data_IF_866804301080
#
_entry.id   IF_866804301080
#
_cell.length_a   1.000
_cell.length_b   1.000
_cell.length_c   1.000
_cell.angle_alpha   90.00
_cell.angle_beta   90.00
_cell.angle_gamma   90.00
#
_symmetry.space_group_name_H-M   'P 1'
#
loop_
_entity.id
_entity.type
_entity.pdbx_description
1 polymer ?
#
# COMPACT_ATOMS: atom_id res chain seq x y z
N UNK A 1 21.70 14.97 12.28
CA UNK A 1 22.07 15.60 13.39
C UNK A 1 20.37 15.94 13.50
N UNK A 2 19.82 15.37 14.41
CA UNK A 2 18.61 15.32 14.79
C UNK A 2 17.73 16.66 15.25
N UNK A 3 17.03 17.47 14.59
CA UNK A 3 16.79 18.57 14.92
C UNK A 3 15.67 18.62 16.35
N UNK A 4 15.21 17.77 16.42
CA UNK A 4 14.18 17.30 17.48
C UNK A 4 14.95 16.96 18.95
N UNK A 5 15.91 16.18 18.47
CA UNK A 5 17.03 16.50 19.89
C UNK A 5 17.76 17.68 20.27
N UNK A 6 17.93 18.50 19.19
CA UNK A 6 18.49 19.62 19.40
C UNK A 6 17.91 20.82 20.02
N UNK A 7 16.17 20.57 19.79
CA UNK A 7 15.18 21.72 20.29
C UNK A 7 15.56 21.29 21.66
N UNK A 8 15.13 19.94 22.06
CA UNK A 8 15.14 19.45 23.65
C UNK A 8 16.51 20.11 23.96
N UNK A 9 16.85 20.14 23.12
CA UNK A 9 18.63 20.63 24.58
C UNK A 9 18.48 22.24 24.20
N UNK A 10 18.23 22.92 23.36
CA UNK A 10 17.84 24.35 23.46
C UNK A 10 16.44 24.71 24.30
N UNK A 11 15.44 23.89 24.41
CA UNK A 11 14.21 24.17 25.86
C UNK A 11 14.38 23.96 26.88
N UNK A 12 16.00 22.82 27.23
CA UNK A 12 15.72 22.63 28.65
C UNK A 12 17.18 23.74 28.98
N UNK A 13 18.03 23.88 28.02
CA UNK A 13 19.22 25.48 28.62
C UNK A 13 18.24 26.91 28.70
N UNK A 14 16.68 26.73 27.62
CA UNK A 14 16.52 28.00 27.80
C UNK A 14 15.11 27.81 28.99
N UNK A 15 15.15 26.79 29.62
CA UNK A 15 14.57 26.56 30.89
C UNK A 15 15.14 26.69 31.71
N UNK A 16 16.40 26.47 32.00
CA UNK A 16 17.54 26.59 33.22
C UNK A 16 18.07 28.52 33.10
N UNK A 17 17.91 28.77 31.84
CA UNK A 17 18.55 30.45 31.77
C UNK A 17 17.48 30.61 32.75
N UNK A 18 15.89 30.83 32.10
CA UNK A 18 14.87 31.24 32.80
C UNK A 18 14.67 31.73 34.01
N UNK A 19 15.46 30.59 34.98
CA UNK A 19 15.08 30.49 36.66
C UNK A 19 16.45 31.65 37.19
N UNK A 20 16.66 32.40 35.99
CA UNK A 20 18.37 32.83 36.54
C UNK A 20 17.47 34.51 35.92
N UNK A 21 17.87 34.11 34.63
CA UNK A 21 17.63 36.08 33.75
C UNK A 21 15.71 35.90 33.52
N UNK A 22 15.54 37.06 32.61
CA UNK A 22 14.11 36.95 32.53
C UNK A 22 14.12 36.66 31.03
N UNK A 23 12.90 35.87 30.87
CA UNK A 23 12.63 35.20 29.73
C UNK A 23 12.62 36.39 28.53
N UNK A 24 13.43 35.94 27.81
CA UNK A 24 13.69 37.21 26.24
C UNK A 24 12.84 37.14 26.04
N UNK A 25 12.48 38.32 25.13
CA UNK A 25 11.10 38.85 23.68
C UNK A 25 11.17 38.27 22.66
N UNK A 26 12.87 37.86 22.09
CA UNK A 26 13.34 37.65 21.17
C UNK A 26 12.60 36.53 20.01
N UNK A 27 12.29 36.93 19.24
CA UNK A 27 11.28 36.10 18.24
C UNK A 27 12.00 34.91 17.97
N UNK A 28 13.20 34.05 18.01
CA UNK A 28 13.65 33.07 17.93
C UNK A 28 13.77 32.08 19.11
N UNK A 29 13.52 32.71 20.54
CA UNK A 29 13.35 32.21 21.88
C UNK A 29 11.76 32.30 21.54
N UNK A 30 10.54 33.15 21.14
CA UNK A 30 9.40 32.58 21.56
C UNK A 30 8.85 31.55 20.39
N UNK A 31 9.93 31.55 19.00
CA UNK A 31 9.45 30.28 18.11
C UNK A 31 9.99 28.91 18.65
N UNK A 32 10.99 29.24 19.43
CA UNK A 32 11.91 27.96 19.84
C UNK A 32 10.68 27.34 21.24
N UNK A 33 9.72 28.22 22.04
CA UNK A 33 8.88 28.31 23.46
C UNK A 33 7.99 27.30 22.45
N UNK A 34 7.04 28.40 21.22
CA UNK A 34 6.02 27.87 20.44
C UNK A 34 5.93 26.65 19.67
N UNK A 35 7.14 26.36 19.16
CA UNK A 35 7.77 24.53 19.17
C UNK A 35 7.71 23.62 19.75
N UNK A 36 7.78 23.95 21.04
CA UNK A 36 8.56 23.00 22.19
C UNK A 36 7.47 22.72 23.51
N UNK A 37 6.71 24.05 23.37
CA UNK A 37 5.74 24.27 25.04
C UNK A 37 4.19 23.07 24.45
N UNK A 38 3.82 22.75 25.48
CA UNK A 38 2.55 21.84 25.82
C UNK A 38 1.43 23.33 25.93
N UNK A 39 -0.07 23.37 25.02
CA UNK A 39 -0.99 24.34 24.73
C UNK A 39 -2.24 24.26 25.49
N UNK A 40 -2.60 24.90 25.98
CA UNK A 40 -3.83 24.90 26.39
C UNK A 40 -5.20 25.98 25.63
N UNK A 41 -6.07 25.58 25.62
CA UNK A 41 -7.22 26.17 25.36
C UNK A 41 -7.79 27.16 25.89
N UNK A 42 -7.07 28.64 25.20
CA UNK A 42 -7.33 29.92 26.59
C UNK A 42 -8.64 29.89 26.97
N UNK A 43 -10.14 29.33 26.60
CA UNK A 43 -11.11 29.81 26.65
C UNK A 43 -11.65 28.56 27.63
N UNK A 44 -11.25 27.14 27.39
CA UNK A 44 -11.32 26.39 28.21
C UNK A 44 -11.11 26.54 29.95
N UNK A 45 -12.25 26.43 30.29
CA UNK A 45 -12.56 26.74 32.03
C UNK A 45 -12.02 24.70 32.75
N UNK A 46 -10.89 25.04 33.25
CA UNK A 46 -10.75 23.63 33.41
C UNK A 46 -11.23 22.82 34.64
N UNK A 47 -12.12 23.60 34.78
CA UNK A 47 -13.24 23.50 35.82
C UNK A 47 -15.07 22.87 35.32
N UNK A 48 -14.85 22.53 34.49
CA UNK A 48 -15.71 22.11 33.62
C UNK A 48 -15.79 20.68 33.11
N UNK A 49 -15.55 19.68 34.10
CA UNK A 49 -15.51 18.23 33.49
C UNK A 49 -16.91 18.03 32.66
N UNK A 50 -16.75 18.16 31.17
CA UNK A 50 -17.27 17.77 30.32
C UNK A 50 -17.82 16.04 30.35
N UNK A 51 -18.56 15.39 31.39
CA UNK A 51 -19.42 14.38 30.96
C UNK A 51 -20.24 14.30 29.93
N UNK A 52 -19.80 13.99 28.99
CA UNK A 52 -20.88 13.78 27.86
C UNK A 52 -19.94 13.88 26.25
N UNK A 53 -20.09 13.16 25.03
CA UNK A 53 -20.76 11.88 25.24
C UNK A 53 -20.44 11.34 23.36
N UNK A 54 -20.31 10.23 23.34
CA UNK A 54 -19.98 9.35 21.67
C UNK A 54 -21.03 10.02 20.55
N UNK A 55 -19.38 10.92 20.28
CA UNK A 55 -19.70 11.34 18.35
C UNK A 55 -18.55 11.08 18.02
N UNK A 56 -18.42 9.57 17.32
CA UNK A 56 -17.54 9.03 16.57
C UNK A 56 -17.56 8.84 15.28
N UNK A 57 -18.09 10.61 14.78
CA UNK A 57 -17.85 10.97 13.26
C UNK A 57 -16.02 10.97 13.04
N UNK A 58 -15.73 10.12 12.14
CA UNK A 58 -14.41 9.85 11.22
C UNK A 58 -14.62 11.00 10.14
N UNK A 59 -14.69 12.10 10.70
CA UNK A 59 -14.25 13.09 9.28
C UNK A 59 -12.66 13.53 9.46
N UNK A 60 -12.45 13.67 8.26
CA UNK A 60 -10.95 13.72 7.89
C UNK A 60 -10.55 14.93 8.25
N UNK A 61 -9.31 15.20 9.39
CA UNK A 61 -8.70 15.67 10.35
C UNK A 61 -7.73 16.43 9.34
N UNK A 62 -8.23 17.07 7.92
CA UNK A 62 -7.24 17.87 7.39
C UNK A 62 -8.08 19.11 7.24
N UNK A 63 -8.69 19.93 8.06
CA UNK A 63 -9.04 21.43 8.59
C UNK A 63 -8.68 22.19 9.71
N UNK A 64 -7.86 21.49 10.06
CA UNK A 64 -7.52 21.66 12.23
C UNK A 64 -6.43 23.15 12.30
N UNK A 65 -6.13 23.97 10.73
CA UNK A 65 -5.06 24.15 10.90
C UNK A 65 -5.28 25.73 11.31
N UNK A 66 -6.80 26.48 11.16
CA UNK A 66 -7.10 27.90 12.13
C UNK A 66 -7.17 28.13 13.15
N UNK A 67 -7.50 27.08 14.03
CA UNK A 67 -7.88 27.33 15.31
C UNK A 67 -6.71 27.45 16.18
N UNK A 68 -5.37 27.56 15.76
CA UNK A 68 -4.18 27.73 16.51
C UNK A 68 -3.81 29.39 17.45
N UNK A 69 -4.62 30.36 17.33
CA UNK A 69 -5.08 31.64 17.54
C UNK A 69 -5.32 31.47 19.17
N UNK A 70 -6.36 30.58 19.24
CA UNK A 70 -6.56 30.46 20.94
C UNK A 70 -6.08 29.58 21.77
N UNK A 71 -4.78 29.19 21.41
CA UNK A 71 -3.98 27.96 22.19
C UNK A 71 -2.83 29.08 22.96
N UNK A 72 -2.80 28.57 24.09
CA UNK A 72 -1.85 29.46 25.02
C UNK A 72 -0.69 28.23 25.38
N UNK A 73 0.58 29.01 25.49
CA UNK A 73 1.41 27.81 26.27
C UNK A 73 1.39 27.85 27.49
N UNK A 74 1.31 26.53 28.18
CA UNK A 74 0.97 26.41 29.91
C UNK A 74 2.20 26.89 30.36
N UNK A 75 2.08 27.75 31.19
CA UNK A 75 3.21 28.44 32.38
C UNK A 75 3.89 29.72 31.50
N UNK A 76 3.57 29.83 29.89
CA UNK A 76 4.45 31.21 29.93
C UNK A 76 4.37 32.47 30.75
N UNK A 77 3.83 32.89 31.81
CA UNK A 77 3.53 33.84 32.85
C UNK A 77 4.41 33.95 33.37
N UNK A 78 5.24 32.48 34.02
CA UNK A 78 5.93 32.20 34.89
C UNK A 78 7.19 31.28 34.63
N UNK A 79 7.34 31.96 33.47
CA UNK A 79 8.59 31.12 32.73
C UNK A 79 8.98 29.85 33.35
N UNK A 80 7.90 28.85 33.23
CA UNK A 80 7.68 27.19 33.43
C UNK A 80 6.98 27.15 32.43
N UNK A 81 8.24 26.48 31.38
CA UNK A 81 7.49 26.02 30.06
C UNK A 81 6.98 24.26 30.15
N UNK A 82 5.73 24.06 30.01
CA UNK A 82 5.41 22.05 30.27
C UNK A 82 5.77 22.33 28.94
N UNK A 83 6.77 20.99 28.25
CA UNK A 83 7.18 20.12 27.23
C UNK A 83 6.25 20.13 26.53
N UNK A 84 5.96 19.78 25.52
CA UNK A 84 5.07 18.66 24.02
C UNK A 84 5.07 17.46 24.36
N UNK A 85 5.53 16.89 25.46
CA UNK A 85 6.19 15.37 24.96
C UNK A 85 7.36 15.29 24.90
N UNK A 86 8.41 14.34 25.98
CA UNK A 86 9.68 14.22 25.56
C UNK A 86 9.00 12.39 25.12
N UNK A 87 9.93 11.73 24.03
CA UNK A 87 9.66 10.83 23.76
C UNK A 87 11.23 10.17 23.66
N UNK A 88 11.55 8.71 24.02
CA UNK A 88 11.96 8.06 23.96
C UNK A 88 12.20 7.33 22.52
N UNK A 89 12.91 7.44 21.95
CA UNK A 89 13.41 6.90 20.42
C UNK A 89 14.80 6.32 20.34
N UNK A 90 14.86 4.87 20.18
CA UNK A 90 16.17 4.63 19.94
C UNK A 90 17.11 4.82 21.19
N UNK A 91 16.78 4.96 22.14
CA UNK A 91 17.44 5.14 23.68
C UNK A 91 18.36 6.32 23.64
N UNK A 92 17.40 7.35 22.52
CA UNK A 92 17.84 8.70 22.86
C UNK A 92 16.70 9.81 23.19
N UNK A 93 16.08 10.52 23.92
CA UNK A 93 15.09 11.59 24.43
C UNK A 93 14.78 12.76 23.53
N UNK A 94 13.94 12.71 22.91
CA UNK A 94 13.50 13.91 21.89
C UNK A 94 12.62 14.25 21.85
N UNK A 95 12.14 15.63 22.02
CA UNK A 95 10.75 16.28 21.36
C UNK A 95 9.65 15.51 21.06
N UNK A 96 8.30 15.04 21.05
CA UNK A 96 7.23 14.48 20.33
C UNK A 96 7.19 15.85 18.88
N UNK A 97 6.63 15.13 17.58
CA UNK A 97 6.33 16.03 17.30
C UNK A 97 4.75 16.09 17.23
N UNK A 98 4.41 16.74 18.12
CA UNK A 98 3.24 17.58 18.23
C UNK A 98 2.41 19.22 17.58
N UNK A 99 3.78 19.39 17.04
CA UNK A 99 3.00 20.28 16.26
C UNK A 99 4.43 20.38 14.66
N UNK A 100 3.43 20.71 13.62
CA UNK A 100 4.50 20.71 11.99
C UNK A 100 4.97 22.21 12.02
N UNK A 101 4.83 23.29 12.67
CA UNK A 101 5.82 24.47 13.24
C UNK A 101 7.55 23.97 13.07
N UNK A 102 8.33 23.75 11.85
CA UNK A 102 9.25 23.63 12.18
C UNK A 102 10.31 24.75 12.41
N UNK A 103 10.73 24.95 13.97
CA UNK A 103 11.47 25.59 13.87
C UNK A 103 12.64 25.86 12.96
N UNK A 104 13.07 26.72 12.24
CA UNK A 104 13.46 26.79 11.10
C UNK A 104 15.46 26.19 11.81
N UNK A 105 16.28 26.06 11.04
CA UNK A 105 17.11 25.33 11.04
C UNK A 105 18.32 26.84 11.37
N UNK A 106 17.69 27.78 11.01
CA UNK A 106 18.69 28.80 11.22
C UNK A 106 18.22 29.45 12.62
N UNK A 107 17.42 29.42 13.23
CA UNK A 107 16.68 29.57 14.63
C UNK A 107 18.00 28.77 15.55
N UNK A 108 18.05 27.36 15.27
CA UNK A 108 18.95 26.37 16.03
C UNK A 108 20.47 26.93 16.08
N UNK A 109 20.76 27.15 14.72
CA UNK A 109 22.50 27.78 14.39
C UNK A 109 22.65 28.81 15.44
N UNK A 110 21.22 29.88 15.56
CA UNK A 110 21.15 31.16 16.49
C UNK A 110 21.24 30.51 17.57
N UNK A 111 20.87 29.71 18.58
CA UNK A 111 20.36 29.48 19.87
C UNK A 111 21.57 28.71 20.09
N UNK A 112 22.34 28.07 19.46
CA UNK A 112 23.42 27.33 19.70
C UNK A 112 24.81 28.06 19.30
N UNK A 113 24.71 29.29 18.76
CA UNK A 113 25.68 30.26 18.36
C UNK A 113 26.88 29.97 17.68
N UNK A 114 26.23 29.21 16.75
CA UNK A 114 26.95 28.63 15.35
C UNK A 114 26.36 29.36 14.34
N UNK A 115 27.30 29.03 13.40
CA UNK A 115 27.49 30.25 11.77
C UNK A 115 27.00 28.90 11.01
N UNK A 116 26.66 27.66 11.19
CA UNK A 116 26.84 26.36 10.51
C UNK A 116 26.11 25.20 10.85
N UNK A 117 25.43 24.28 10.33
CA UNK A 117 25.18 23.21 10.59
C UNK A 117 26.42 22.62 10.88
N UNK A 118 27.44 22.48 10.25
CA UNK A 118 28.72 21.88 10.40
C UNK A 118 29.69 22.24 11.77
N UNK A 119 29.33 23.13 12.15
CA UNK A 119 29.57 23.71 13.53
C UNK A 119 29.41 23.14 14.12
N UNK A 120 27.68 22.88 13.95
CA UNK A 120 26.91 21.91 15.10
C UNK A 120 27.64 20.98 15.14
N UNK A 121 27.50 20.42 14.07
CA UNK A 121 28.02 18.44 13.98
C UNK A 121 29.52 18.79 14.93
N UNK A 122 30.88 19.77 14.69
CA UNK A 122 31.95 20.08 15.53
C UNK A 122 31.43 20.01 17.02
N UNK A 123 30.74 21.13 17.50
CA UNK A 123 30.37 21.35 18.98
C UNK A 123 29.32 20.22 19.95
N UNK A 124 28.90 19.42 18.37
CA UNK A 124 28.47 18.34 19.82
C UNK A 124 29.00 17.03 19.48
N UNK A 125 30.66 16.71 19.02
CA UNK A 125 31.26 15.52 18.63
C UNK A 125 30.56 15.03 17.43
N UNK A 126 29.71 14.68 17.03
CA UNK A 126 29.07 14.10 16.13
C UNK A 126 29.14 14.25 14.76
N UNK A 127 30.18 13.56 14.64
CA UNK A 127 30.42 13.24 12.96
C UNK A 127 29.31 12.81 12.14
N UNK A 128 29.12 13.98 11.44
CA UNK A 128 27.59 13.94 10.05
C UNK A 128 27.12 12.91 9.95
N UNK A 129 26.03 12.80 10.96
CA UNK A 129 24.85 11.57 10.56
C UNK A 129 24.31 10.79 11.64
N UNK A 130 23.74 10.57 13.04
CA UNK A 130 22.82 9.99 12.99
C UNK A 130 21.83 10.20 11.76
N UNK A 131 21.92 8.94 11.42
CA UNK A 131 21.03 9.36 9.93
C UNK A 131 19.78 7.98 11.19
N UNK A 132 18.19 8.32 10.72
CA UNK A 132 17.89 7.68 11.47
C UNK A 132 17.70 6.20 10.21
N UNK A 133 17.84 5.15 10.99
CA UNK A 133 17.75 3.89 10.69
C UNK A 133 16.69 3.53 10.38
N UNK A 134 16.41 3.91 9.41
CA UNK A 134 14.86 3.63 8.76
C UNK A 134 14.45 2.57 9.43
N UNK A 135 13.37 2.88 10.55
CA UNK A 135 12.33 1.54 11.09
C UNK A 135 12.29 0.25 9.81
N UNK A 136 12.95 -0.68 10.38
CA UNK A 136 12.73 -1.88 9.56
C UNK A 136 11.46 -2.00 9.63
N UNK A 137 10.49 -2.13 8.13
CA UNK A 137 9.39 -2.55 8.50
C UNK A 137 8.80 -3.67 8.56
N UNK A 138 7.88 -4.32 9.31
CA UNK A 138 8.17 -5.57 9.77
C UNK A 138 7.94 -6.75 7.95
N UNK A 139 8.98 -7.26 8.21
CA UNK A 139 8.78 -7.61 6.80
C UNK A 139 7.64 -8.96 6.38
N UNK A 140 6.75 -9.12 6.95
CA UNK A 140 5.80 -9.65 6.26
C UNK A 140 4.43 -8.98 6.03
N UNK A 141 4.86 -7.58 6.01
CA UNK A 141 4.08 -6.46 5.36
C UNK A 141 3.74 -6.61 3.91
N UNK A 142 2.83 -6.27 3.35
CA UNK A 142 2.36 -6.04 1.75
C UNK A 142 3.02 -5.03 1.60
N UNK A 143 3.27 -4.65 0.55
CA UNK A 143 3.58 -3.41 -0.32
C UNK A 143 2.54 -2.86 -1.35
N UNK A 144 1.13 -2.70 -0.11
CA UNK A 144 -0.10 -2.19 -0.91
C UNK A 144 0.13 -0.95 -1.32
N UNK A 145 1.23 -0.13 -2.11
CA UNK A 145 1.47 0.88 -2.77
C UNK A 145 1.87 0.99 -4.10
N UNK A 146 2.06 -0.58 -4.49
CA UNK A 146 2.01 -1.08 -6.00
C UNK A 146 1.27 -0.12 -7.60
N UNK A 147 1.63 -0.42 -8.53
CA UNK A 147 0.57 0.20 -9.09
C UNK A 147 0.10 -1.21 -9.57
N UNK A 148 0.80 -2.42 -9.73
CA UNK A 148 0.02 -3.24 -10.25
C UNK A 148 0.39 -4.76 -9.59
N UNK A 149 -0.13 -5.65 -9.61
CA UNK A 149 0.07 -7.10 -8.52
C UNK A 149 0.87 -7.70 -9.69
N UNK A 150 1.62 -8.66 -9.43
CA UNK A 150 3.16 -9.42 -9.98
C UNK A 150 1.69 -10.74 -10.86
N UNK A 151 2.51 -10.92 -12.20
CA UNK A 151 2.16 -11.66 -12.83
C UNK A 151 2.40 -13.21 -12.28
N UNK A 152 1.21 -14.19 -12.00
CA UNK A 152 1.03 -15.10 -11.91
C UNK A 152 2.03 -16.32 -12.55
N UNK A 153 2.71 -16.09 -13.44
CA UNK A 153 3.58 -16.49 -14.11
C UNK A 153 5.14 -16.16 -13.79
N UNK A 154 5.07 -14.87 -13.37
CA UNK A 154 6.83 -14.54 -12.65
C UNK A 154 7.02 -15.13 -11.13
N UNK A 155 5.73 -15.73 -10.58
CA UNK A 155 5.49 -15.78 -9.16
C UNK A 155 6.01 -17.66 -8.75
N UNK A 156 5.38 -18.09 -9.93
CA UNK A 156 4.91 -19.72 -9.74
C UNK A 156 6.45 -19.93 -11.04
N UNK A 157 7.21 -20.74 -10.25
CA UNK A 157 8.05 -21.77 -11.59
C UNK A 157 7.46 -23.07 -12.85
N UNK A 158 6.08 -23.54 -11.67
CA UNK A 158 4.97 -24.37 -13.07
C UNK A 158 3.74 -23.52 -13.78
N UNK A 159 3.28 -23.84 -14.85
CA UNK A 159 2.57 -23.11 -15.64
C UNK A 159 1.27 -23.32 -14.88
N UNK A 160 0.45 -22.29 -14.51
CA UNK A 160 -1.14 -23.15 -14.23
C UNK A 160 -1.74 -24.02 -14.88
N UNK A 161 -2.66 -25.06 -14.01
CA UNK A 161 -2.97 -26.13 -14.81
C UNK A 161 -4.05 -25.13 -15.64
N UNK A 162 -4.03 -25.91 -16.73
CA UNK A 162 -5.29 -25.28 -17.75
C UNK A 162 -6.89 -25.78 -17.18
N UNK A 163 -7.67 -25.30 -17.27
CA UNK A 163 -9.18 -25.41 -16.37
C UNK A 163 -9.75 -25.92 -17.53
N UNK A 164 -9.90 -26.74 -17.58
CA UNK A 164 -11.57 -27.04 -18.75
C UNK A 164 -12.61 -26.23 -18.37
N UNK A 165 -13.19 -25.22 -18.98
CA UNK A 165 -14.04 -24.44 -18.76
C UNK A 165 -15.28 -24.71 -19.93
N UNK A 166 -15.01 -25.55 -20.49
CA UNK A 166 -16.10 -25.74 -21.47
C UNK A 166 -16.43 -24.92 -22.65
N UNK A 167 -15.50 -23.80 -22.58
CA UNK A 167 -15.56 -22.66 -23.76
C UNK A 167 -15.27 -23.20 -25.26
N UNK A 168 -15.99 -23.51 -26.00
CA UNK A 168 -16.87 -24.49 -27.49
C UNK A 168 -16.32 -22.66 -28.42
N UNK A 169 -14.80 -22.93 -29.28
CA UNK A 169 -15.26 -21.49 -30.17
C UNK A 169 -16.06 -21.82 -31.01
N UNK A 170 -16.90 -23.01 -31.45
CA UNK A 170 -17.73 -22.91 -32.22
C UNK A 170 -18.86 -21.20 -32.45
N UNK A 171 -18.90 -20.88 -31.34
CA UNK A 171 -19.78 -19.85 -31.16
C UNK A 171 -18.97 -18.09 -31.19
N UNK A 172 -17.86 -18.03 -31.40
CA UNK A 172 -16.43 -17.26 -31.17
C UNK A 172 -15.86 -16.47 -32.53
N UNK A 173 -17.08 -14.99 -33.17
CA UNK A 173 -16.51 -14.70 -33.90
C UNK A 173 -16.20 -14.23 -33.13
N UNK A 174 -14.48 -13.57 -33.56
CA UNK A 174 -12.97 -13.01 -32.51
C UNK A 174 -13.73 -11.57 -33.86
N UNK A 175 -13.94 -10.83 -33.65
CA UNK A 175 -13.73 -9.41 -34.43
C UNK A 175 -12.51 -9.22 -34.58
N UNK A 176 -12.14 -9.85 -35.74
CA UNK A 176 -10.52 -8.91 -36.41
C UNK A 176 -10.42 -7.75 -36.47
N UNK A 177 -9.46 -7.58 -35.48
CA UNK A 177 -9.41 -6.43 -34.62
C UNK A 177 -9.00 -5.52 -36.14
N UNK A 178 -9.64 -4.71 -36.66
CA UNK A 178 -9.54 -3.26 -37.52
C UNK A 178 -8.43 -2.93 -36.96
N UNK A 179 -7.36 -3.38 -38.32
CA UNK A 179 -6.28 -2.97 -38.22
C UNK A 179 -6.24 -1.77 -39.38
N UNK A 180 -5.86 -0.85 -39.05
CA UNK A 180 -5.90 0.73 -39.89
C UNK A 180 -5.03 0.20 -40.72
N UNK A 181 -4.58 -0.35 -41.01
CA UNK A 181 -3.52 -0.72 -42.22
C UNK A 181 -4.64 -0.44 -43.61
N UNK A 182 -4.44 0.26 -44.46
CA UNK A 182 -5.67 0.53 -45.60
C UNK A 182 -4.28 0.39 -46.59
N UNK A 183 -3.97 -1.21 -47.24
CA UNK A 183 -3.51 -1.24 -48.29
C UNK A 183 -4.21 -2.56 -48.60
N UNK A 184 -5.16 -2.74 -49.58
CA UNK A 184 -5.89 -3.21 -50.28
C UNK A 184 -5.19 -4.09 -51.28
N UNK A 185 -5.12 -5.24 -50.48
CA UNK A 185 -4.46 -6.63 -51.34
C UNK A 185 -5.56 -7.60 -51.32
N UNK A 186 -6.01 -7.72 -52.51
CA UNK A 186 -6.84 -8.71 -52.69
C UNK A 186 -6.36 -9.85 -52.86
N UNK A 187 -6.20 -10.66 -51.66
CA UNK A 187 -5.93 -12.30 -51.95
C UNK A 187 -6.82 -13.63 -51.55
N UNK A 188 -7.22 -14.14 -52.58
CA UNK A 188 -7.94 -14.84 -52.07
C UNK A 188 -7.39 -15.68 -50.63
N UNK A 189 -7.00 -15.81 -49.49
CA UNK A 189 -6.52 -16.30 -48.82
C UNK A 189 -7.53 -17.92 -48.29
N UNK A 190 -7.66 -18.77 -48.34
CA UNK A 190 -7.95 -20.43 -48.35
C UNK A 190 -7.41 -20.03 -47.11
N UNK A 191 -8.47 -20.17 -45.73
CA UNK A 191 -8.18 -20.38 -44.23
C UNK A 191 -7.86 -21.69 -44.50
N UNK A 192 -6.81 -22.35 -43.39
CA UNK A 192 -6.69 -23.60 -43.50
C UNK A 192 -8.10 -24.02 -41.98
N UNK A 193 -8.96 -25.51 -42.57
CA UNK A 193 -9.94 -26.34 -41.73
C UNK A 193 -9.23 -26.79 -40.09
N UNK A 194 -7.77 -26.41 -40.10
CA UNK A 194 -7.16 -26.64 -39.34
C UNK A 194 -7.23 -26.34 -37.70
N UNK A 195 -6.91 -25.08 -38.27
CA UNK A 195 -6.78 -23.63 -37.12
C UNK A 195 -7.77 -23.83 -35.27
N UNK A 196 -9.32 -24.37 -35.52
CA UNK A 196 -10.28 -24.24 -35.19
C UNK A 196 -9.92 -24.86 -33.79
N UNK A 197 -9.22 -26.45 -33.33
CA UNK A 197 -8.76 -27.08 -32.67
C UNK A 197 -7.86 -26.14 -31.37
N UNK A 198 -6.50 -25.23 -32.27
CA UNK A 198 -5.52 -25.07 -30.71
C UNK A 198 -6.37 -23.72 -30.70
N UNK A 199 -6.85 -22.90 -31.19
CA UNK A 199 -7.44 -21.94 -31.14
C UNK A 199 -8.71 -22.31 -29.84
N UNK A 200 -9.35 -23.05 -29.77
CA UNK A 200 -9.99 -23.48 -28.28
C UNK A 200 -9.10 -23.80 -27.46
N UNK A 201 -7.98 -24.28 -27.34
CA UNK A 201 -7.51 -24.16 -25.93
C UNK A 201 -6.94 -23.43 -25.57
N UNK A 202 -6.87 -22.04 -26.73
CA UNK A 202 -5.87 -20.98 -25.80
C UNK A 202 -7.08 -20.32 -25.35
N UNK A 203 -8.47 -19.87 -25.39
CA UNK A 203 -9.40 -19.43 -24.45
C UNK A 203 -9.21 -20.29 -23.22
N UNK A 204 -9.88 -21.41 -23.07
CA UNK A 204 -9.90 -21.89 -21.86
C UNK A 204 -8.25 -21.43 -20.91
N UNK A 205 -7.03 -21.27 -21.86
CA UNK A 205 -6.24 -20.84 -21.30
C UNK A 205 -5.97 -19.87 -20.27
N UNK A 206 -6.45 -18.24 -21.30
CA UNK A 206 -7.22 -17.40 -20.90
C UNK A 206 -7.65 -17.15 -19.93
N UNK A 207 -8.50 -17.90 -19.87
CA UNK A 207 -9.50 -17.98 -18.61
C UNK A 207 -8.95 -18.36 -17.14
N UNK A 208 -8.51 -19.67 -17.43
CA UNK A 208 -7.75 -19.79 -16.76
C UNK A 208 -6.50 -19.35 -15.85
N UNK A 209 -5.98 -18.43 -16.58
CA UNK A 209 -4.62 -17.66 -16.26
C UNK A 209 -5.41 -16.47 -15.08
N UNK A 210 -6.41 -16.15 -15.79
CA UNK A 210 -7.45 -14.55 -15.51
C UNK A 210 -7.63 -15.50 -13.85
N UNK A 211 -8.39 -16.58 -14.02
CA UNK A 211 -8.90 -17.19 -12.70
C UNK A 211 -7.94 -17.52 -11.61
N UNK A 212 -6.93 -17.67 -11.59
CA UNK A 212 -5.28 -17.89 -11.36
C UNK A 212 -5.12 -16.47 -10.49
N UNK A 213 -4.86 -15.88 -11.29
CA UNK A 213 -4.15 -14.34 -11.43
C UNK A 213 -5.09 -13.84 -10.11
N UNK A 214 -6.76 -13.89 -10.21
CA UNK A 214 -7.67 -13.27 -9.27
C UNK A 214 -7.78 -14.18 -8.05
N UNK A 215 -7.16 -15.23 -7.76
CA UNK A 215 -6.67 -15.85 -6.23
C UNK A 215 -5.50 -15.02 -5.54
N UNK A 216 -4.63 -15.14 -6.61
CA UNK A 216 -3.29 -14.59 -6.26
C UNK A 216 -3.16 -13.10 -6.08
N UNK A 217 -4.23 -12.10 -6.59
CA UNK A 217 -4.76 -10.67 -6.74
C UNK A 217 -5.04 -10.40 -5.03
N UNK A 218 -6.21 -11.11 -4.88
CA UNK A 218 -7.04 -11.03 -3.77
C UNK A 218 -5.92 -11.37 -2.49
N UNK A 219 -5.09 -12.15 -2.41
CA UNK A 219 -4.02 -12.17 -1.02
C UNK A 219 -3.33 -11.41 -1.12
N UNK A 220 -2.87 -10.89 -2.06
CA UNK A 220 -1.15 -9.72 -2.25
C UNK A 220 -2.00 -8.28 -2.09
N UNK A 221 -3.48 -7.90 -2.58
CA UNK A 221 -4.16 -7.19 -2.19
C UNK A 221 -4.74 -7.28 -0.53
N UNK A 222 -4.51 -7.73 0.07
CA UNK A 222 -4.52 -7.95 2.13
C UNK A 222 -4.61 -6.61 2.12
N UNK A 223 -5.45 -5.95 3.22
CA UNK A 223 -4.68 -5.01 4.10
C UNK A 223 -3.48 -5.56 4.86
N UNK A 224 -2.67 -4.25 5.44
CA UNK A 224 -2.08 -4.63 6.58
C UNK A 224 -2.51 -3.56 7.81
N UNK A 225 -1.77 -4.02 8.35
CA UNK A 225 -2.64 -3.41 10.16
C UNK A 225 -1.70 -2.35 10.14
N UNK A 226 -2.82 -1.15 10.62
CA UNK A 226 -2.38 0.35 11.07
C UNK A 226 -1.21 0.57 11.91
N UNK A 227 -0.01 1.07 11.40
CA UNK A 227 1.12 1.45 11.56
C UNK A 227 2.86 0.35 11.02
N UNK A 228 3.36 1.15 11.29
CA UNK A 228 5.00 0.08 10.14
C UNK A 228 5.45 -1.36 11.30
N UNK A 229 5.40 -1.23 12.16
CA UNK A 229 5.80 -2.36 12.68
C UNK A 229 4.82 -3.38 12.93
N UNK A 230 3.54 -3.38 12.46
CA UNK A 230 2.83 -4.26 12.49
C UNK A 230 3.04 -5.27 11.49
N UNK A 231 2.36 -6.49 11.90
CA UNK A 231 2.48 -7.33 10.78
C UNK A 231 1.25 -7.01 9.41
N UNK A 232 1.25 -7.64 7.89
CA UNK A 232 0.02 -7.72 7.45
C UNK A 232 -1.04 -8.67 7.94
N UNK A 233 -2.32 -8.35 7.67
CA UNK A 233 -3.26 -9.52 8.54
C UNK A 233 -3.49 -10.78 7.81
N UNK A 234 -2.57 -11.01 6.43
CA UNK A 234 -2.33 -12.58 5.79
C UNK A 234 -1.34 -12.90 6.37
N UNK A 235 -1.87 -14.40 7.10
CA UNK A 235 -0.90 -15.28 7.91
C UNK A 235 -0.06 -15.69 6.65
N UNK A 236 -0.44 -16.26 5.77
CA UNK A 236 0.73 -16.68 4.46
C UNK A 236 1.74 -15.92 5.11
N UNK A 237 3.25 -17.16 4.51
CA UNK A 237 4.43 -16.56 4.15
C UNK A 237 4.14 -16.21 2.30
N UNK A 238 5.73 -15.05 2.10
CA UNK A 238 6.00 -14.73 0.95
C UNK A 238 5.43 -15.63 -0.46
N UNK A 239 6.46 -17.30 0.26
CA UNK A 239 6.34 -18.11 -0.67
C UNK A 239 4.70 -18.99 -0.66
N UNK A 240 4.21 -18.66 0.19
CA UNK A 240 2.85 -19.64 -0.10
C UNK A 240 1.83 -18.69 -0.36
N UNK A 241 1.92 -17.23 -0.64
CA UNK A 241 1.12 -16.23 -1.64
C UNK A 241 1.46 -16.15 -3.17
N UNK A 242 2.53 -16.87 -3.53
CA UNK A 242 2.83 -16.86 -4.64
C UNK A 242 1.97 -18.00 -5.27
N UNK A 243 2.22 -18.81 -4.66
CA UNK A 243 1.14 -20.34 -4.98
C UNK A 243 -0.37 -21.00 -4.46
N UNK A 244 -0.76 -19.77 -4.20
CA UNK A 244 -2.51 -19.23 -3.96
C UNK A 244 -3.22 -20.38 -4.96
N UNK A 245 -3.46 -21.37 -4.73
CA UNK A 245 -4.51 -21.96 -5.19
C UNK A 245 -5.78 -22.25 -4.64
N UNK A 246 -7.56 -22.59 -5.43
CA UNK A 246 -8.58 -22.62 -4.99
C UNK A 246 -8.89 -22.88 -3.58
N UNK A 247 -8.00 -24.07 -3.04
CA UNK A 247 -8.05 -24.87 -2.27
C UNK A 247 -8.28 -23.70 -0.52
N UNK A 248 -7.30 -22.88 -0.75
CA UNK A 248 -7.19 -21.74 0.49
C UNK A 248 -8.17 -20.78 0.41
N UNK A 249 -9.29 -20.95 -0.54
CA UNK A 249 -10.72 -20.51 -0.58
C UNK A 249 -11.87 -21.38 -0.16
N UNK A 250 -11.56 -22.74 -0.68
CA UNK A 250 -12.33 -23.88 0.07
C UNK A 250 -11.73 -24.45 1.29
N UNK A 251 -11.92 -23.63 2.52
CA UNK A 251 -11.45 -23.93 3.59
C UNK A 251 -12.23 -23.23 4.95
N UNK A 252 -13.00 -23.45 5.98
CA UNK A 252 -13.12 -22.26 7.17
C UNK A 252 -11.87 -21.83 8.22
N UNK A 253 -10.76 -22.47 7.94
CA UNK A 253 -9.66 -22.49 8.20
C UNK A 253 -8.61 -20.99 7.55
N UNK A 254 -9.25 -19.84 7.84
CA UNK A 254 -8.86 -18.43 7.38
C UNK A 254 -7.16 -18.19 7.44
N UNK A 255 -6.77 -17.73 6.46
CA UNK A 255 -5.43 -17.35 6.42
C UNK A 255 -5.09 -16.03 7.07
N UNK A 256 -5.77 -15.13 8.26
CA UNK A 256 -5.31 -13.99 8.57
C UNK A 256 -5.18 -13.92 9.88
N UNK A 257 -4.74 -13.15 10.73
CA UNK A 257 -4.50 -13.01 12.23
C UNK A 257 -5.90 -12.37 12.40
N UNK A 258 -6.79 -11.27 11.95
CA UNK A 258 -7.82 -10.79 12.37
C UNK A 258 -8.37 -10.62 11.53
N UNK A 259 -10.16 -11.60 11.74
CA UNK A 259 -11.06 -11.20 10.73
C UNK A 259 -12.28 -10.74 11.17
N UNK A 260 -13.18 -10.29 10.71
CA UNK A 260 -14.54 -10.38 11.05
C UNK A 260 -15.55 -10.72 9.66
N UNK A 261 -16.01 -11.95 10.15
CA UNK A 261 -17.05 -12.62 8.90
C UNK A 261 -18.46 -12.41 9.13
N UNK A 262 -18.98 -12.75 7.72
CA UNK A 262 -20.61 -12.95 8.07
C UNK A 262 -20.86 -13.90 6.80
N UNK A 263 -21.87 -14.68 7.44
CA UNK A 263 -22.84 -15.71 6.40
C UNK A 263 -23.14 -15.22 5.64
N UNK A 264 -23.28 -15.35 4.23
CA UNK A 264 -23.95 -14.58 3.25
C UNK A 264 -25.70 -15.21 3.25
N UNK A 265 -26.48 -14.27 3.62
CA UNK A 265 -27.97 -14.68 3.64
C UNK A 265 -28.34 -15.63 2.79
N UNK A 266 -28.27 -15.74 1.33
CA UNK A 266 -29.08 -16.74 0.23
C UNK A 266 -27.70 -16.94 -0.50
N UNK A 267 -27.53 -18.46 -1.09
CA UNK A 267 -27.18 -18.48 -2.22
C UNK A 267 -26.89 -17.96 -3.20
N UNK A 268 -27.72 -17.08 -3.71
CA UNK A 268 -28.10 -15.52 -4.94
C UNK A 268 -27.69 -14.30 -4.64
N UNK A 269 -26.75 -14.30 -3.35
CA UNK A 269 -26.06 -13.26 -3.24
C UNK A 269 -24.55 -13.24 -3.20
N UNK A 270 -24.42 -14.68 -3.38
CA UNK A 270 -23.36 -14.98 -3.54
C UNK A 270 -23.04 -15.19 -4.86
N UNK A 271 -23.53 -15.42 -6.13
CA UNK A 271 -23.83 -15.43 -6.86
C UNK A 271 -23.66 -14.68 -8.22
N UNK A 272 -25.01 -13.72 -7.52
CA UNK A 272 -25.22 -11.81 -8.43
C UNK A 272 -24.73 -11.02 -7.48
N UNK A 273 -24.52 -10.87 -6.25
CA UNK A 273 -23.57 -9.89 -5.38
C UNK A 273 -21.85 -10.14 -5.31
N UNK A 274 -21.52 -11.24 -4.77
CA UNK A 274 -19.92 -10.48 -4.55
C UNK A 274 -19.28 -11.47 -6.39
N UNK A 275 -20.09 -12.81 -6.69
CA UNK A 275 -19.59 -12.52 -8.17
C UNK A 275 -19.30 -11.46 -9.01
N UNK A 276 -20.15 -10.31 -8.96
CA UNK A 276 -20.34 -9.46 -9.99
C UNK A 276 -19.48 -8.35 -9.44
N UNK A 277 -19.16 -8.13 -8.36
CA UNK A 277 -18.08 -7.24 -7.74
C UNK A 277 -16.62 -7.85 -8.11
N UNK A 278 -16.19 -9.17 -8.16
CA UNK A 278 -15.16 -9.85 -8.70
C UNK A 278 -14.59 -9.84 -10.57
N UNK A 279 -16.30 -10.11 -11.03
CA UNK A 279 -16.03 -10.42 -12.68
C UNK A 279 -17.05 -9.67 -13.11
N UNK A 280 -16.96 -8.07 -12.72
CA UNK A 280 -18.10 -7.14 -13.38
C UNK A 280 -18.69 -7.25 -15.17
N UNK A 281 -19.93 -7.16 -15.09
CA UNK A 281 -20.38 -6.90 -16.69
C UNK A 281 -19.68 -6.45 -17.50
N UNK A 282 -19.92 -7.07 -19.18
CA UNK A 282 -19.09 -6.25 -19.96
C UNK A 282 -19.27 -4.85 -19.76
N UNK A 283 -18.44 -3.96 -20.02
CA UNK A 283 -18.73 -2.60 -20.09
C UNK A 283 -18.49 -1.46 -18.75
N UNK A 284 -18.59 -2.09 -17.68
CA UNK A 284 -18.23 -1.84 -16.38
C UNK A 284 -16.98 -1.18 -16.02
N UNK A 285 -17.60 0.11 -15.85
CA UNK A 285 -15.90 1.07 -15.82
C UNK A 285 -15.88 0.54 -14.26
N UNK A 286 -14.39 0.68 -13.72
CA UNK A 286 -14.14 0.35 -12.49
C UNK A 286 -13.86 2.13 -11.86
N UNK A 287 -14.24 2.54 -10.98
CA UNK A 287 -14.11 3.71 -10.49
C UNK A 287 -12.74 4.27 -10.16
N UNK A 288 -12.52 5.65 -10.92
CA UNK A 288 -11.25 6.02 -10.60
C UNK A 288 -10.34 5.66 -8.88
N UNK A 289 -11.20 6.24 -8.08
CA UNK A 289 -10.46 6.14 -6.84
C UNK A 289 -11.37 4.77 -6.02
N UNK A 290 -10.97 3.61 -6.62
CA UNK A 290 -11.20 2.70 -6.03
C UNK A 290 -9.99 1.51 -5.69
N UNK A 291 -9.71 1.84 -4.46
CA UNK A 291 -8.64 0.93 -3.46
C UNK A 291 -8.42 -0.66 -3.84
N UNK A 292 -7.65 -0.81 -4.22
CA UNK A 292 -7.08 -1.91 -4.94
C UNK A 292 -7.43 -2.89 -6.09
N UNK A 293 -8.52 -2.47 -6.61
CA UNK A 293 -9.15 -2.92 -7.84
C UNK A 293 -8.79 -2.89 -9.33
N UNK A 294 -8.33 -1.17 -9.58
CA UNK A 294 -7.02 -0.84 -10.79
C UNK A 294 -5.63 -1.65 -10.54
N UNK A 295 -5.11 -1.86 -9.21
CA UNK A 295 -4.16 -2.49 -9.64
C UNK A 295 -3.93 -3.74 -9.61
N UNK A 296 -5.31 -4.73 -9.33
CA UNK A 296 -5.34 -6.25 -9.87
C UNK A 296 -5.02 -6.57 -11.20
N UNK A 297 -3.91 -7.35 -11.73
CA UNK A 297 -3.71 -7.38 -12.69
C UNK A 297 -4.68 -8.83 -13.94
N UNK A 298 -5.42 -9.34 -12.49
CA UNK A 298 -6.47 -10.32 -13.04
C UNK A 298 -7.39 -9.63 -13.96
N UNK A 299 -8.19 -8.42 -13.14
CA UNK A 299 -9.02 -7.73 -13.46
C UNK A 299 -9.00 -6.92 -15.05
N UNK A 300 -7.65 -6.20 -14.87
CA UNK A 300 -7.21 -5.64 -16.37
C UNK A 300 -7.39 -6.64 -17.40
N UNK A 301 -6.52 -7.97 -17.13
CA UNK A 301 -6.81 -8.70 -18.17
C UNK A 301 -8.16 -9.30 -18.54
N UNK A 302 -9.09 -9.64 -17.48
CA UNK A 302 -10.59 -9.52 -17.33
C UNK A 302 -11.34 -8.61 -18.21
N UNK A 303 -10.92 -7.46 -17.76
CA UNK A 303 -11.71 -6.08 -18.76
C UNK A 303 -11.28 -6.16 -20.34
N UNK A 304 -10.08 -6.30 -20.82
CA UNK A 304 -9.63 -6.65 -21.90
C UNK A 304 -10.22 -7.50 -22.56
N UNK A 305 -9.84 -8.68 -21.89
CA UNK A 305 -10.74 -9.81 -22.49
C UNK A 305 -12.33 -9.76 -23.16
N UNK A 306 -12.79 -9.19 -22.02
CA UNK A 306 -14.37 -8.87 -22.20
C UNK A 306 -14.69 -7.81 -23.32
N UNK A 307 -13.47 -6.99 -23.66
CA UNK A 307 -13.52 -6.19 -24.53
C UNK A 307 -13.64 -6.44 -26.26
N UNK A 308 -12.87 -7.53 -26.23
CA UNK A 308 -12.58 -8.70 -27.28
C UNK A 308 -13.80 -8.97 -27.93
N UNK A 309 -14.69 -9.24 -27.08
CA UNK A 309 -15.86 -9.88 -27.49
C UNK A 309 -16.65 -9.62 -27.92
N UNK A 310 -17.34 -10.12 -28.98
CA UNK A 310 -18.51 -9.50 -29.63
C UNK A 310 -19.42 -9.29 -28.64
N UNK A 311 -20.77 -8.31 -28.55
CA UNK A 311 -21.94 -7.73 -27.90
C UNK A 311 -22.84 -9.23 -27.90
N UNK A 312 -22.65 -10.25 -27.04
CA UNK A 312 -23.64 -11.48 -27.17
C UNK A 312 -23.03 -12.48 -26.14
N UNK A 313 -23.19 -13.90 -26.59
CA UNK A 313 -23.26 -15.07 -25.96
C UNK A 313 -21.99 -15.08 -25.31
N UNK A 314 -20.75 -15.01 -25.86
CA UNK A 314 -19.80 -15.01 -25.67
C UNK A 314 -18.88 -14.20 -24.15
N UNK A 315 -19.38 -13.36 -23.90
CA UNK A 315 -19.36 -12.41 -22.57
C UNK A 315 -20.04 -13.63 -21.59
N UNK A 316 -21.43 -13.57 -21.66
CA UNK A 316 -21.79 -14.29 -20.84
C UNK A 316 -21.77 -15.74 -20.41
N UNK A 317 -20.97 -16.55 -21.56
CA UNK A 317 -20.73 -17.96 -21.61
C UNK A 317 -19.49 -17.74 -20.63
N UNK A 318 -18.25 -17.09 -20.62
CA UNK A 318 -17.16 -16.83 -19.92
C UNK A 318 -17.23 -16.73 -18.51
N UNK A 319 -18.42 -15.92 -18.58
CA UNK A 319 -19.15 -15.55 -16.99
C UNK A 319 -19.74 -16.56 -16.25
N UNK A 320 -20.31 -17.23 -17.34
CA UNK A 320 -20.74 -18.35 -16.65
C UNK A 320 -20.27 -19.38 -16.06
N UNK A 321 -18.75 -19.89 -16.97
CA UNK A 321 -18.06 -21.27 -16.16
C UNK A 321 -17.36 -20.36 -15.31
N UNK A 322 -17.05 -18.88 -15.14
CA UNK A 322 -16.28 -18.57 -13.92
C UNK A 322 -17.34 -18.33 -12.84
N UNK A 323 -18.30 -18.32 -13.09
CA UNK A 323 -19.43 -18.13 -12.27
C UNK A 323 -19.62 -19.72 -11.36
N UNK A 324 -19.27 -20.92 -12.30
CA UNK A 324 -19.38 -21.95 -12.00
C UNK A 324 -17.95 -22.24 -10.80
N UNK A 325 -16.94 -21.62 -11.39
CA UNK A 325 -15.65 -22.05 -10.50
C UNK A 325 -15.99 -20.66 -9.35
N UNK A 326 -16.28 -19.87 -9.49
CA UNK A 326 -16.87 -18.94 -7.82
C UNK A 326 -17.20 -19.54 -6.89
N UNK A 327 -18.73 -20.31 -7.65
CA UNK A 327 -19.59 -20.43 -6.13
C UNK A 327 -18.56 -22.16 -6.03
N UNK A 328 -17.82 -22.64 -6.17
CA UNK A 328 -16.75 -23.39 -5.53
C UNK A 328 -16.08 -22.99 -4.12
N UNK A 329 -15.84 -21.48 -4.21
CA UNK A 329 -14.91 -20.98 -3.11
C UNK A 329 -16.16 -20.59 -2.10
N UNK A 330 -15.55 -21.19 -0.69
CA UNK A 330 -16.39 -20.79 0.58
C UNK A 330 -16.38 -19.81 1.20
N UNK A 331 -15.19 -19.33 1.09
CA UNK A 331 -15.31 -17.96 1.47
C UNK A 331 -14.59 -16.63 0.67
N UNK A 332 -14.88 -15.26 0.46
CA UNK A 332 -14.43 -14.04 -0.38
C UNK A 332 -14.16 -12.59 0.41
N UNK A 333 -13.59 -12.00 0.53
CA UNK A 333 -13.50 -10.53 0.86
C UNK A 333 -14.72 -10.14 0.38
N UNK A 334 -15.12 -9.03 1.62
CA UNK A 334 -16.68 -8.07 1.53
C UNK A 334 -16.13 -6.98 0.47
N UNK A 335 -15.59 -7.49 -0.23
CA UNK A 335 -16.04 -6.01 -1.82
C UNK A 335 -17.23 -4.99 -1.50
N UNK A 336 -16.49 -4.15 -2.18
CA UNK A 336 -17.54 -3.32 -2.34
C UNK A 336 -17.20 -2.22 -4.00
N UNK A 337 -18.03 -1.32 -3.94
CA UNK A 337 -16.97 -0.53 -5.17
C UNK A 337 -16.18 -0.26 -5.10
N UNK A 338 -15.76 0.78 -4.67
CA UNK A 338 -14.82 1.54 -3.51
C UNK A 338 -13.85 0.89 -3.54
N UNK A 339 -13.88 -0.43 -3.07
CA UNK A 339 -12.55 -1.53 -2.38
C UNK A 339 -13.10 -2.68 -2.24
N UNK A 340 -11.64 -3.60 -2.59
CA UNK A 340 -11.53 -5.13 -2.38
C UNK A 340 -11.77 -5.91 -0.90
N UNK A 341 -11.11 -4.96 -0.21
CA UNK A 341 -10.67 -5.08 1.27
C UNK A 341 -11.43 -4.19 2.21
N UNK A 342 -12.24 -4.51 2.93
CA UNK A 342 -12.99 -3.64 4.15
C UNK A 342 -11.73 -4.16 5.62
N UNK A 343 -11.46 -3.17 5.67
CA UNK A 343 -10.63 -3.51 7.05
C UNK A 343 -11.32 -2.29 8.41
N UNK A 344 -11.86 -2.82 9.22
CA UNK A 344 -12.54 -1.87 10.12
C UNK A 344 -13.14 -2.57 11.40
N UNK A 345 -12.83 -1.61 12.53
CA UNK A 345 -13.66 -2.44 13.62
C UNK A 345 -15.30 -2.97 13.98
N UNK A 346 -15.68 -4.05 14.08
CA UNK A 346 -16.64 -5.13 14.32
C UNK A 346 -17.88 -3.37 15.14
N UNK A 347 -18.78 -3.89 14.03
CA UNK A 347 -20.32 -2.81 14.19
C UNK A 347 -20.52 -3.59 15.01
N UNK A 348 -21.51 -3.44 15.63
CA UNK A 348 -22.58 -3.60 17.04
C UNK A 348 -23.39 -4.22 16.42
N UNK A 349 -23.56 -5.12 15.08
CA UNK A 349 -24.44 -6.05 14.26
C UNK A 349 -24.44 -6.95 14.63
N UNK A 350 -25.78 -7.67 14.94
CA UNK A 350 -25.85 -9.23 15.57
C UNK A 350 -25.55 -10.41 14.95
N UNK A 351 -24.96 -9.90 13.61
CA UNK A 351 -24.98 -10.99 12.44
C UNK A 351 -23.51 -10.98 12.18
N UNK A 352 -22.41 -10.57 12.54
CA UNK A 352 -21.21 -9.94 12.54
C UNK A 352 -20.10 -11.04 13.67
N UNK A 353 -19.27 -11.64 13.42
CA UNK A 353 -18.64 -12.73 14.24
C UNK A 353 -17.07 -11.75 13.99
N UNK A 354 -16.27 -11.82 14.65
CA UNK A 354 -15.20 -11.76 15.35
C UNK A 354 -13.81 -12.88 15.36
N UNK A 355 -13.12 -12.65 14.36
CA UNK A 355 -11.83 -13.88 15.20
C UNK A 355 -10.85 -13.18 15.21
N UNK A 356 -9.60 -13.28 16.44
CA UNK A 356 -9.93 -13.81 17.42
C UNK A 356 -10.81 -13.05 17.97
N UNK A 357 -11.75 -14.12 19.14
CA UNK A 357 -12.89 -13.61 20.32
C UNK A 357 -12.71 -12.45 20.99
N UNK A 358 -11.55 -12.32 21.42
CA UNK A 358 -10.95 -11.46 22.24
C UNK A 358 -10.80 -10.04 21.86
N UNK A 359 -10.24 -9.98 20.38
CA UNK A 359 -10.05 -8.65 19.65
C UNK A 359 -10.94 -7.45 19.52
N UNK A 360 -10.36 -6.53 19.97
CA UNK A 360 -11.16 -5.13 19.72
C UNK A 360 -10.97 -4.18 19.16
N UNK A 361 -9.81 -4.58 18.36
CA UNK A 361 -9.50 -3.60 16.74
C UNK A 361 -9.96 -4.41 15.53
N UNK A 362 -9.97 -3.58 14.09
CA UNK A 362 -10.35 -4.40 13.01
C UNK A 362 -9.80 -5.34 12.86
N UNK A 363 -10.68 -5.46 11.59
CA UNK A 363 -10.19 -7.15 11.09
C UNK A 363 -10.33 -7.16 9.61
N UNK A 364 -9.94 -7.75 8.58
CA UNK A 364 -10.60 -7.99 7.66
C UNK A 364 -12.01 -8.75 7.33
N UNK A 365 -12.70 -8.21 6.46
CA UNK A 365 -14.48 -8.29 6.28
C UNK A 365 -14.14 -9.09 5.41
N UNK A 366 -14.68 -10.65 5.77
CA UNK A 366 -14.64 -11.64 4.66
C UNK A 366 -16.59 -12.17 4.90
N UNK A 367 -16.74 -12.67 3.51
CA UNK A 367 -17.97 -13.17 3.28
C UNK A 367 -17.74 -14.83 3.79
N UNK A 368 -18.51 -15.46 3.71
CA UNK A 368 -18.41 -17.22 3.80
C UNK A 368 -19.63 -17.50 3.06
N UNK A 369 -19.74 -18.35 2.22
CA UNK A 369 -20.90 -19.10 1.16
C UNK A 369 -21.45 -19.23 2.08
N UNK A 370 -22.88 -19.49 2.12
CA UNK A 370 -24.34 -20.33 3.03
C UNK A 370 -24.11 -21.78 1.87
N UNK A 371 -23.62 -22.11 0.94
CA UNK A 371 -23.95 -22.95 0.20
C UNK A 371 -23.21 -24.56 0.80
N UNK A 372 -21.86 -23.65 1.49
CA UNK A 372 -20.81 -24.92 1.77
C UNK A 372 -21.03 -24.30 3.60
N UNK A 373 -21.26 -23.53 4.20
CA UNK A 373 -21.43 -22.68 5.78
C UNK A 373 -22.64 -23.78 6.28
N UNK A 374 -22.42 -24.87 7.37
CA UNK A 374 -23.00 -24.96 7.91
C UNK A 374 -22.70 -24.89 9.79
N UNK A 375 -23.08 -24.06 10.70
CA UNK A 375 -22.89 -23.60 11.78
C UNK A 375 -22.65 -24.85 12.74
N UNK A 376 -23.69 -26.07 12.21
CA UNK A 376 -23.45 -27.05 13.01
C UNK A 376 -22.10 -28.26 12.47
N UNK A 377 -21.69 -28.24 11.53
CA UNK A 377 -20.57 -28.94 11.61
C UNK A 377 -19.28 -28.40 11.39
N UNK A 378 -19.53 -27.02 11.02
CA UNK A 378 -17.39 -26.11 10.93
C UNK A 378 -17.54 -25.40 11.56
N UNK A 379 -16.42 -25.36 12.14
CA UNK A 379 -16.16 -23.97 12.91
C UNK A 379 -15.45 -23.11 12.15
N UNK A 380 -15.51 -21.84 12.22
CA UNK A 380 -14.95 -20.84 11.62
C UNK A 380 -13.19 -20.80 12.68
N UNK A 381 -12.12 -20.56 11.79
CA UNK A 381 -11.04 -20.58 12.80
C UNK A 381 -9.87 -19.99 11.88
N UNK A 382 -8.90 -19.85 12.72
CA UNK A 382 -7.65 -18.72 11.83
C UNK A 382 -6.36 -19.68 12.00
N UNK A 383 -6.27 -19.70 10.70
CA UNK A 383 -5.01 -20.55 10.06
C UNK A 383 -3.59 -20.10 11.39
N UNK A 384 -2.96 -21.26 11.67
CA UNK A 384 -2.07 -20.84 12.63
C UNK A 384 -0.77 -20.31 11.98
N UNK A 385 -0.20 -18.95 12.00
CA UNK A 385 1.16 -18.78 11.45
C UNK A 385 1.92 -19.42 11.33
N UNK A 386 2.19 -19.79 10.24
CA UNK A 386 3.67 -21.08 9.81
C UNK A 386 4.48 -20.03 9.98
N UNK A 387 5.34 -20.32 11.11
CA UNK A 387 6.61 -19.13 10.87
C UNK A 387 7.27 -20.21 10.12
N UNK A 388 7.31 -19.94 8.43
CA UNK A 388 8.60 -20.35 7.63
C UNK A 388 9.99 -19.95 8.23
N UNK A 389 10.68 -20.37 9.61
CA UNK A 389 11.77 -19.81 9.85
C UNK A 389 13.25 -20.07 8.82
N UNK A 390 12.85 -20.81 7.53
CA UNK A 390 13.61 -20.59 6.57
C UNK A 390 14.50 -19.57 6.04
N UNK A 391 15.70 -19.50 6.45
CA UNK A 391 16.77 -18.38 6.88
C UNK A 391 16.94 -17.66 5.56
N UNK A 392 16.46 -16.26 6.08
CA UNK A 392 16.39 -15.19 5.07
C UNK A 392 17.87 -14.51 4.73
N UNK A 393 18.94 -15.42 4.49
CA UNK A 393 20.05 -15.22 4.46
C UNK A 393 20.89 -15.32 3.39
N UNK A 394 20.03 -15.71 1.85
CA UNK A 394 20.94 -16.04 0.55
C UNK A 394 19.92 -15.18 -0.67
N UNK A 395 18.60 -14.45 0.10
CA UNK A 395 18.13 -13.75 -1.39
C UNK A 395 18.26 -11.77 -0.91
N UNK A 396 19.05 -11.62 0.20
CA UNK A 396 19.46 -10.13 0.63
C UNK A 396 20.39 -10.32 -0.08
N UNK A 397 22.00 -11.25 -0.02
CA UNK A 397 22.87 -10.74 -0.37
C UNK A 397 23.51 -10.24 -2.43
N UNK A 398 21.87 -10.38 -3.25
CA UNK A 398 22.28 -10.09 -4.19
C UNK A 398 21.91 -8.59 -4.63
N UNK A 399 21.40 -8.00 -3.80
CA UNK A 399 20.61 -6.60 -3.78
C UNK A 399 21.22 -5.72 -3.17
N UNK A 400 22.06 -5.12 -2.49
CA UNK A 400 22.50 -3.84 -2.22
C UNK A 400 24.09 -3.76 -3.06
N UNK A 401 23.95 -3.29 -3.93
CA UNK A 401 25.50 -3.46 -4.29
C UNK A 401 24.97 -2.89 -5.96
N UNK A 402 24.25 -1.28 -6.11
CA UNK A 402 24.72 -0.25 -6.98
C UNK A 402 23.94 0.78 -7.07
N UNK A 403 24.78 1.53 -6.13
CA UNK A 403 24.63 2.90 -6.44
C UNK A 403 25.04 3.45 -7.33
N UNK A 404 23.73 4.22 -8.07
CA UNK A 404 23.33 4.80 -8.89
C UNK A 404 24.59 5.92 -8.85
N UNK A 405 25.63 5.75 -9.11
CA UNK A 405 26.73 7.00 -9.90
C UNK A 405 25.85 7.60 -10.82
N UNK A 406 25.55 8.83 -10.61
CA UNK A 406 25.23 9.97 -11.45
C UNK A 406 26.44 11.02 -12.21
N UNK A 407 27.17 9.84 -13.00
CA UNK A 407 28.76 10.97 -13.66
C UNK A 407 27.84 11.76 -14.46
N UNK A 408 28.64 12.32 -14.75
CA UNK A 408 28.85 13.22 -15.77
C UNK A 408 28.83 12.92 -17.40
N UNK A 409 28.42 13.25 -18.37
CA UNK A 409 28.78 13.66 -19.70
C UNK A 409 27.23 14.67 -20.46
N UNK A 410 27.71 15.74 -20.51
CA UNK A 410 29.09 16.55 -21.72
C UNK A 410 28.02 16.30 -23.00
N UNK A 411 27.88 16.93 -23.50
CA UNK A 411 27.55 17.14 -25.10
C UNK A 411 27.37 18.60 -25.23
N UNK A 412 28.00 19.62 -25.90
CA UNK A 412 27.70 20.64 -26.39
C UNK A 412 28.78 21.54 -27.67
N UNK A 413 28.76 20.60 -28.73
CA UNK A 413 29.48 21.77 -29.61
C UNK A 413 29.75 22.82 -29.59
N UNK A 414 31.39 23.36 -30.16
CA UNK A 414 31.47 24.76 -30.52
C UNK A 414 32.77 24.26 -31.64
N UNK A 415 32.43 24.61 -32.85
CA UNK A 415 33.27 25.19 -34.24
C UNK A 415 33.95 26.12 -33.98
N UNK A 416 35.11 25.94 -34.25
CA UNK A 416 35.90 27.29 -35.11
C UNK A 416 37.48 26.87 -35.02
N UNK A 417 37.83 26.83 -36.49
CA UNK A 417 38.71 27.16 -36.89
C UNK A 417 40.55 26.80 -36.40
N UNK A 418 41.09 27.08 -36.82
CA UNK A 418 42.25 27.89 -38.39
C UNK A 418 43.17 27.14 -38.28
N UNK A 419 43.40 26.82 -39.93
CA UNK A 419 44.81 26.89 -40.67
C UNK A 419 46.21 26.27 -39.64
N UNK A 420 47.17 25.72 -40.16
CA UNK A 420 48.41 25.66 -40.68
C UNK A 420 49.16 24.53 -40.90
N UNK A 421 49.93 24.57 -42.24
CA UNK A 421 51.04 24.00 -43.01
C UNK A 421 52.25 23.09 -41.76
N UNK A 422 52.62 22.11 -42.10
CA UNK A 422 54.30 22.21 -42.60
C UNK A 422 54.16 21.27 -42.70
N UNK A 423 54.84 20.60 -44.29
CA UNK A 423 55.63 20.18 -45.11
C UNK A 423 56.73 18.98 -44.22
N UNK A 424 57.16 17.86 -44.28
CA UNK A 424 58.31 17.35 -44.18
C UNK A 424 57.73 15.41 -44.33
N UNK A 425 58.18 14.58 -45.24
CA UNK A 425 59.44 14.76 -45.95
C UNK A 425 60.42 13.45 -45.61
N UNK A 426 60.15 12.68 -46.60
CA UNK A 426 61.20 11.35 -46.97
C UNK A 426 61.10 10.07 -45.57
N UNK A 427 61.22 8.98 -45.75
CA UNK A 427 62.31 8.45 -46.72
C UNK A 427 62.04 6.78 -46.84
N UNK A 428 62.21 6.61 -47.75
CA UNK A 428 62.32 4.90 -48.06
C UNK A 428 63.51 4.10 -47.65
N UNK A 429 63.17 2.98 -46.73
CA UNK A 429 63.51 1.93 -46.36
C UNK A 429 63.44 0.81 -45.63
#
# INVERSE_FOLDING_TARGET
>A
MWIPNLRLGVIATYILNTLIYWAGKREEELTLVKSSALYCCADEDPTHGDDDDDDDDDEDFEDEVDELEHYVPIGDWQGLYFLAGIVEDQRTYRLSKVRESELPPSHLLWLYRVSSTEDLATVFGVATGFSRQPRLGNPTRTNNRRPATTDIEHLRRDEPPVLNMGLDLRFWQTMVPMTLDGVEVARDVVLPRHAEVEEVRELDKQVSKIWFQMLSDIVDQSPNRRGWSNPSYVTLSKRKRRHVEAKHFQTFALPFTHVVWKVTQRAMNWENRVFERFFPPKGYQVPANSQNWQSCLYLQRYQRLMMWLEPGHGAEQIRMALRERFSMLWWMPNASEERMWKARKQQTMTTQHILPEDHTGGGVWILLNSQYFNPARFVVMLLPCSVDLESSDEDERRGCGHGRGRNHGREDENEDEEEDEEERGMEVA
#
